data_IF_340388821110
#
_entry.id   IF_340388821110
#
_cell.length_a   1.000
_cell.length_b   1.000
_cell.length_c   1.000
_cell.angle_alpha   90.00
_cell.angle_beta   90.00
_cell.angle_gamma   90.00
#
_symmetry.space_group_name_H-M   'P 1'
#
loop_
_entity.id
_entity.type
_entity.pdbx_description
1 polymer ?
#
# COMPACT_ATOMS: atom_id res chain seq x y z
N UNK A 1 17.64 -24.28 -8.35
CA UNK A 1 16.36 -23.06 -7.66
C UNK A 1 17.70 -22.48 -6.72
N UNK A 2 18.44 -21.23 -6.99
CA UNK A 2 19.25 -20.45 -5.62
C UNK A 2 18.18 -20.26 -4.50
N UNK A 3 19.22 -20.82 -3.16
CA UNK A 3 18.37 -20.22 -1.90
C UNK A 3 18.80 -18.81 -2.11
N UNK A 4 19.34 -18.38 -2.22
CA UNK A 4 19.88 -16.21 -1.92
C UNK A 4 18.97 -15.74 -2.64
N UNK A 5 17.86 -16.21 -3.49
CA UNK A 5 16.63 -15.36 -4.12
C UNK A 5 15.56 -15.72 -3.15
N UNK A 6 15.31 -16.39 -1.70
CA UNK A 6 14.19 -16.44 -1.50
C UNK A 6 14.00 -15.73 -0.07
N UNK A 7 15.00 -14.99 0.73
CA UNK A 7 14.74 -13.64 1.47
C UNK A 7 15.13 -12.13 0.71
N UNK A 8 14.14 -11.39 0.83
CA UNK A 8 14.51 -10.00 -0.07
C UNK A 8 14.69 -9.05 1.54
N UNK A 9 15.65 -8.81 1.45
CA UNK A 9 16.25 -8.00 2.54
C UNK A 9 15.81 -6.73 3.10
N UNK A 10 14.91 -6.00 2.24
CA UNK A 10 13.40 -4.96 1.91
C UNK A 10 12.72 -5.58 2.79
N UNK A 11 12.22 -6.71 3.01
CA UNK A 11 11.50 -7.20 3.46
C UNK A 11 11.80 -7.30 4.73
N UNK A 12 13.02 -8.46 4.71
CA UNK A 12 13.22 -8.13 6.21
C UNK A 12 13.57 -6.59 7.33
N UNK A 13 14.45 -5.63 6.73
CA UNK A 13 14.23 -4.62 7.14
C UNK A 13 12.78 -4.05 7.67
N UNK A 14 11.92 -4.19 6.42
CA UNK A 14 10.65 -3.87 7.00
C UNK A 14 9.67 -4.63 8.15
N UNK A 15 10.16 -6.05 7.88
CA UNK A 15 9.44 -7.04 9.41
C UNK A 15 9.93 -6.53 10.43
N UNK A 16 11.46 -6.25 10.31
CA UNK A 16 11.94 -6.11 11.86
C UNK A 16 11.86 -4.20 12.42
N UNK A 17 11.76 -3.56 11.40
CA UNK A 17 11.36 -2.04 11.72
C UNK A 17 9.78 -2.84 12.62
N UNK A 18 8.58 -3.09 11.56
CA UNK A 18 7.28 -3.20 12.39
C UNK A 18 7.09 -4.31 13.34
N UNK A 19 7.40 -4.83 13.41
CA UNK A 19 7.54 -6.58 14.76
C UNK A 19 7.92 -5.85 15.74
N UNK A 20 9.63 -4.71 15.43
CA UNK A 20 9.98 -4.09 17.00
C UNK A 20 8.94 -3.13 17.39
N UNK A 21 8.42 -2.54 16.53
CA UNK A 21 7.38 -1.27 17.02
C UNK A 21 6.06 -1.98 18.17
N UNK A 22 5.78 -3.40 17.39
CA UNK A 22 4.45 -3.86 17.28
C UNK A 22 4.61 -4.03 18.83
N UNK A 23 6.08 -4.70 19.07
CA UNK A 23 6.46 -5.45 19.94
C UNK A 23 6.62 -4.41 21.35
N UNK A 24 7.06 -3.46 21.11
CA UNK A 24 7.16 -1.83 21.93
C UNK A 24 6.29 -1.43 22.09
N UNK A 25 5.22 -1.14 21.93
CA UNK A 25 4.01 -0.54 21.87
C UNK A 25 2.97 -1.26 22.55
N UNK A 26 3.10 -2.99 22.05
CA UNK A 26 1.98 -3.81 22.66
C UNK A 26 0.61 -3.57 22.21
N UNK A 27 1.07 -3.94 20.56
CA UNK A 27 0.33 -3.58 19.47
C UNK A 27 -0.99 -4.54 19.76
N UNK A 28 -2.16 -4.33 20.00
CA UNK A 28 -3.33 -5.06 19.88
C UNK A 28 -4.01 -5.50 18.15
N UNK A 29 -4.84 -6.45 18.30
CA UNK A 29 -4.87 -7.16 16.96
C UNK A 29 -5.69 -6.42 16.29
N UNK A 30 -6.66 -5.81 16.67
CA UNK A 30 -7.50 -4.94 15.84
C UNK A 30 -6.38 -3.40 15.58
N UNK A 31 -5.66 -3.10 16.54
CA UNK A 31 -4.45 -2.22 16.02
C UNK A 31 -3.58 -3.04 14.72
N UNK A 32 -2.81 -3.85 14.63
CA UNK A 32 -2.20 -4.29 13.50
C UNK A 32 -3.05 -4.35 12.38
N UNK A 33 -4.98 -4.91 12.79
CA UNK A 33 -5.44 -4.58 11.70
C UNK A 33 -5.70 -3.37 10.75
N UNK A 34 -6.29 -2.15 11.68
CA UNK A 34 -6.14 -0.95 11.58
C UNK A 34 -4.57 -0.33 10.32
N UNK A 35 -3.36 -0.48 11.39
CA UNK A 35 -2.13 -0.32 10.51
C UNK A 35 -1.83 -1.50 9.10
N UNK A 36 -2.83 -2.40 9.27
CA UNK A 36 -2.41 -2.98 7.58
C UNK A 36 -3.16 -2.71 6.97
N UNK A 37 -4.32 -1.79 7.40
CA UNK A 37 -5.43 -1.33 6.44
C UNK A 37 -4.51 0.16 5.42
N UNK A 38 -4.01 1.07 6.95
CA UNK A 38 -2.75 2.24 6.61
C UNK A 38 -1.75 2.19 5.69
N UNK A 39 -0.93 0.65 5.77
CA UNK A 39 -0.04 -0.10 4.65
C UNK A 39 -0.53 -0.28 3.67
N UNK A 40 -1.99 -0.68 3.05
CA UNK A 40 -2.05 -0.33 1.75
C UNK A 40 -2.59 0.72 1.37
N UNK A 41 -2.92 2.08 2.10
CA UNK A 41 -3.34 3.01 1.89
C UNK A 41 -2.46 3.70 1.20
N UNK A 42 -1.29 3.83 2.54
CA UNK A 42 0.14 4.52 2.22
C UNK A 42 0.42 4.23 1.08
N UNK A 43 0.56 2.45 0.75
CA UNK A 43 1.48 2.32 -0.32
C UNK A 43 0.60 2.74 -1.95
N UNK A 44 -0.81 2.52 -1.82
CA UNK A 44 -1.60 2.82 -2.94
C UNK A 44 -1.15 4.18 -3.30
N UNK A 45 -0.60 5.56 -2.32
CA UNK A 45 -0.75 6.50 -2.16
C UNK A 45 0.59 6.78 -2.58
N UNK A 46 1.74 5.98 -2.69
CA UNK A 46 3.29 6.29 -2.85
C UNK A 46 3.47 5.81 -4.42
N UNK A 47 2.65 4.78 -4.75
CA UNK A 47 2.36 4.21 -6.31
C UNK A 47 1.71 5.21 -7.44
N UNK A 48 0.77 5.88 -6.72
CA UNK A 48 0.19 6.93 -7.34
C UNK A 48 1.28 8.38 -7.29
N UNK A 49 1.54 8.83 -6.59
CA UNK A 49 2.46 9.68 -6.48
C UNK A 49 3.80 9.42 -7.04
N UNK A 50 4.35 8.42 -7.18
CA UNK A 50 5.75 8.57 -7.61
C UNK A 50 5.20 7.83 -9.11
N UNK A 51 4.54 7.39 -9.77
CA UNK A 51 3.66 7.53 -11.42
C UNK A 51 3.68 8.84 -11.46
N UNK A 52 2.98 9.45 -11.13
CA UNK A 52 2.85 10.78 -11.30
C UNK A 52 3.97 11.74 -11.48
N UNK A 53 4.56 11.83 -10.94
CA UNK A 53 5.96 12.55 -10.88
C UNK A 53 6.92 12.29 -11.85
N UNK A 54 7.01 10.56 -11.93
CA UNK A 54 7.77 10.09 -12.83
C UNK A 54 7.30 10.27 -14.43
N UNK A 55 6.25 10.27 -14.56
CA UNK A 55 5.53 10.77 -16.07
C UNK A 55 5.72 12.57 -16.44
N UNK A 56 5.83 13.23 -14.91
CA UNK A 56 6.15 14.74 -15.38
C UNK A 56 7.22 14.57 -15.61
N UNK A 57 8.37 13.79 -15.08
CA UNK A 57 9.86 13.84 -15.23
C UNK A 57 10.29 13.72 -16.73
N UNK A 58 9.53 12.88 -17.02
CA UNK A 58 9.96 11.99 -18.25
C UNK A 58 8.87 13.07 -19.65
N UNK A 59 8.14 13.37 -19.46
CA UNK A 59 7.22 14.20 -20.24
C UNK A 59 7.90 14.64 -21.62
N UNK A 60 9.11 15.24 -21.24
CA UNK A 60 9.46 16.04 -22.80
C UNK A 60 10.08 14.65 -23.54
N UNK A 61 10.70 13.13 -23.28
CA UNK A 61 10.76 12.11 -23.80
C UNK A 61 10.30 11.46 -24.02
N UNK A 62 8.92 11.37 -23.89
CA UNK A 62 7.58 10.86 -24.61
C UNK A 62 7.07 11.44 -25.90
N UNK A 63 7.68 12.21 -25.91
CA UNK A 63 6.99 13.47 -27.10
C UNK A 63 7.01 12.67 -28.70
N UNK A 64 8.56 12.16 -28.64
CA UNK A 64 8.34 11.57 -30.42
C UNK A 64 7.36 10.40 -30.36
N UNK A 65 7.23 9.39 -29.25
CA UNK A 65 6.44 7.87 -29.62
C UNK A 65 5.22 8.76 -29.77
N UNK A 66 4.36 10.15 -28.40
CA UNK A 66 3.33 10.61 -29.18
C UNK A 66 3.07 11.28 -30.61
N UNK A 67 4.02 11.70 -31.22
CA UNK A 67 4.07 12.55 -32.52
C UNK A 67 3.91 11.29 -33.83
N UNK A 68 3.99 10.01 -33.14
CA UNK A 68 4.73 8.81 -34.03
C UNK A 68 2.61 8.76 -34.24
N UNK A 69 2.36 9.11 -33.02
CA UNK A 69 0.16 7.96 -33.11
C UNK A 69 -0.33 9.17 -33.08
N UNK A 70 -0.34 10.61 -33.38
CA UNK A 70 -1.06 11.58 -32.98
C UNK A 70 -0.54 12.87 -33.70
N UNK A 71 -0.84 13.22 -34.88
CA UNK A 71 0.18 14.00 -36.27
C UNK A 71 0.24 15.52 -35.19
N UNK A 72 -1.12 16.10 -34.84
CA UNK A 72 -1.07 17.42 -34.34
C UNK A 72 -0.42 17.52 -33.45
N UNK A 73 0.42 16.49 -32.63
CA UNK A 73 1.37 16.52 -31.63
C UNK A 73 2.76 17.66 -32.18
N UNK A 74 3.14 17.56 -33.30
CA UNK A 74 4.38 18.08 -34.21
C UNK A 74 4.01 19.64 -34.22
N UNK A 75 2.78 20.13 -34.01
CA UNK A 75 2.40 22.19 -34.34
C UNK A 75 2.55 22.35 -32.83
N UNK A 76 2.80 21.58 -31.53
CA UNK A 76 2.76 22.10 -30.27
C UNK A 76 4.11 22.06 -29.84
N UNK A 77 4.33 23.97 -29.07
CA UNK A 77 5.74 23.88 -28.76
C UNK A 77 6.06 22.88 -27.87
N UNK A 78 7.70 22.76 -27.58
CA UNK A 78 7.46 21.93 -26.61
C UNK A 78 6.91 22.10 -24.94
N UNK A 79 7.55 23.30 -24.81
CA UNK A 79 6.77 23.51 -23.13
C UNK A 79 5.68 23.48 -23.27
N UNK A 80 4.20 23.87 -24.62
CA UNK A 80 2.87 23.66 -24.19
C UNK A 80 2.90 21.73 -24.12
N UNK A 81 3.66 21.23 -24.80
CA UNK A 81 3.25 19.71 -24.37
C UNK A 81 3.73 19.03 -23.41
N UNK A 82 4.98 19.18 -22.94
CA UNK A 82 5.40 18.98 -21.53
C UNK A 82 4.29 19.27 -20.58
N UNK A 83 3.98 20.58 -20.07
CA UNK A 83 2.62 21.67 -19.47
C UNK A 83 1.75 20.64 -19.73
N UNK A 84 1.04 20.73 -20.78
CA UNK A 84 -0.18 19.69 -20.80
C UNK A 84 0.05 18.19 -20.17
N UNK A 85 1.22 17.22 -20.73
CA UNK A 85 1.21 15.97 -19.98
C UNK A 85 1.41 15.95 -18.64
N UNK A 86 1.89 17.13 -17.79
CA UNK A 86 2.05 17.26 -16.27
C UNK A 86 0.55 17.67 -15.78
N UNK A 87 -0.05 18.13 -16.47
CA UNK A 87 -1.44 18.47 -16.15
C UNK A 87 -2.30 17.10 -16.40
N UNK A 88 -1.80 16.49 -17.01
CA UNK A 88 -3.03 15.38 -17.28
C UNK A 88 -2.43 14.16 -16.59
N UNK A 89 -1.27 14.07 -15.91
CA UNK A 89 -0.53 13.18 -15.14
C UNK A 89 -0.98 13.66 -14.01
N UNK A 90 -0.97 15.04 -13.36
CA UNK A 90 -1.71 15.80 -12.46
C UNK A 90 -2.92 15.17 -12.04
N UNK A 91 -3.87 15.52 -12.93
CA UNK A 91 -5.33 15.36 -13.11
C UNK A 91 -5.75 13.75 -12.83
N UNK A 92 -4.99 12.74 -13.44
CA UNK A 92 -5.04 11.33 -13.40
C UNK A 92 -4.54 10.91 -11.74
N UNK A 93 -3.56 11.42 -11.17
CA UNK A 93 -2.70 11.28 -10.11
C UNK A 93 -4.42 11.76 -8.78
N UNK A 94 -4.88 12.68 -9.27
CA UNK A 94 -6.04 12.96 -8.58
C UNK A 94 -7.07 12.17 -8.77
N UNK A 95 -7.31 11.99 -9.81
CA UNK A 95 -8.31 10.90 -10.03
C UNK A 95 -8.48 9.49 -9.54
N UNK A 96 -6.87 9.41 -9.27
CA UNK A 96 -6.45 8.13 -8.85
C UNK A 96 -6.85 8.08 -6.95
N UNK A 97 -6.32 8.90 -6.95
CA UNK A 97 -5.78 9.17 -5.26
C UNK A 97 -7.76 8.84 -4.44
N UNK A 98 -8.60 9.83 -5.51
CA UNK A 98 -9.90 10.17 -4.69
C UNK A 98 -10.93 8.33 -4.72
N UNK A 99 -10.49 7.72 -6.09
CA UNK A 99 -10.68 6.43 -6.15
C UNK A 99 -10.06 5.32 -4.80
N UNK A 100 -8.77 5.53 -4.95
CA UNK A 100 -8.21 4.73 -3.57
C UNK A 100 -8.97 5.17 -1.98
N UNK A 101 -8.68 6.58 -2.05
CA UNK A 101 -9.52 6.85 -0.88
C UNK A 101 -11.14 6.31 -0.37
N UNK A 102 -11.86 6.60 -1.59
CA UNK A 102 -13.40 5.74 -1.55
C UNK A 102 -13.14 4.53 -1.47
N UNK A 103 -12.35 3.57 -2.04
CA UNK A 103 -12.40 2.37 -1.70
C UNK A 103 -11.59 1.65 -0.42
N UNK A 104 -10.54 2.66 0.01
CA UNK A 104 -10.25 2.25 1.13
C UNK A 104 -11.10 2.96 2.47
N UNK A 105 -11.54 3.93 2.49
CA UNK A 105 -13.23 4.35 2.81
C UNK A 105 -13.80 3.31 3.05
N UNK A 106 -14.16 2.63 2.55
CA UNK A 106 -15.45 1.49 2.06
C UNK A 106 -14.57 0.29 2.85
N UNK A 107 -13.76 0.19 3.01
CA UNK A 107 -13.16 -0.87 3.85
C UNK A 107 -12.63 -0.72 5.44
N UNK A 108 -12.25 0.44 5.23
CA UNK A 108 -12.44 1.43 6.96
C UNK A 108 -13.34 1.33 7.65
N UNK A 109 -14.30 1.20 7.19
CA UNK A 109 -16.21 1.11 7.78
C UNK A 109 -16.20 -0.26 8.11
N UNK A 110 -15.87 -1.46 7.49
CA UNK A 110 -15.72 -2.73 7.59
C UNK A 110 -15.23 -3.09 8.71
N UNK A 111 -13.91 -2.70 8.98
CA UNK A 111 -12.81 -2.42 10.00
C UNK A 111 -13.68 -1.70 11.28
N UNK A 112 -14.51 -0.87 11.52
CA UNK A 112 -14.95 -0.32 12.45
C UNK A 112 -16.17 -1.02 12.94
N UNK A 113 -16.99 -2.28 12.61
CA UNK A 113 -16.95 -3.18 12.93
C UNK A 113 -16.99 -4.18 13.17
N UNK A 114 -15.77 -5.10 12.45
CA UNK A 114 -14.61 -6.06 12.73
C UNK A 114 -13.50 -5.71 13.89
N UNK A 115 -12.85 -4.75 13.90
CA UNK A 115 -11.57 -4.57 14.74
C UNK A 115 -11.62 -3.39 15.18
N UNK A 116 -13.06 -3.19 16.40
CA UNK A 116 -13.12 -1.94 16.77
C UNK A 116 -11.64 -1.36 17.66
N UNK A 117 -11.49 -0.84 17.64
CA UNK A 117 -10.23 -0.30 18.75
C UNK A 117 -10.45 1.48 19.57
N UNK A 118 -9.60 1.99 20.32
CA UNK A 118 -9.71 3.14 21.04
C UNK A 118 -8.95 4.22 19.80
N UNK A 119 -9.26 5.58 19.90
CA UNK A 119 -10.57 6.06 20.43
C UNK A 119 -11.93 5.44 19.35
N UNK A 120 -12.83 5.32 20.64
CA UNK A 120 -14.15 4.71 20.06
C UNK A 120 -15.06 5.67 19.11
N UNK A 121 -14.46 6.85 19.16
CA UNK A 121 -15.13 7.97 18.27
C UNK A 121 -14.41 7.73 16.96
N UNK A 122 -13.66 7.40 16.72
CA UNK A 122 -12.40 6.95 15.45
C UNK A 122 -12.34 5.99 14.75
N UNK A 123 -12.35 4.61 15.41
CA UNK A 123 -12.45 3.47 15.03
C UNK A 123 -13.64 2.54 15.96
N UNK A 124 -14.47 2.74 16.38
CA UNK A 124 -15.65 2.48 16.62
C UNK A 124 -17.02 1.88 16.18
N UNK A 125 -17.53 0.99 16.34
CA UNK A 125 -18.93 1.07 15.30
C UNK A 125 -19.12 1.32 14.31
N UNK A 126 -19.49 3.08 14.86
CA UNK A 126 -20.11 4.40 14.22
C UNK A 126 -19.03 4.93 13.97
N UNK A 127 -17.59 5.09 14.56
CA UNK A 127 -16.82 6.16 14.64
C UNK A 127 -16.33 6.69 13.30
N UNK A 128 -15.69 5.98 12.65
CA UNK A 128 -15.00 6.14 11.17
C UNK A 128 -16.66 6.14 10.27
N UNK A 129 -17.45 6.27 10.33
CA UNK A 129 -18.86 6.81 9.59
C UNK A 129 -18.75 8.05 9.64
N UNK A 130 -18.89 8.35 11.23
CA UNK A 130 -19.17 9.43 11.46
C UNK A 130 -17.69 10.88 11.98
N UNK A 131 -16.49 9.95 11.13
CA UNK A 131 -15.68 10.99 11.39
C UNK A 131 -15.16 11.60 9.97
N UNK A 132 -15.09 12.28 9.54
CA UNK A 132 -14.13 12.56 8.40
C UNK A 132 -13.10 11.59 8.19
N UNK A 133 -12.59 11.08 6.99
CA UNK A 133 -11.84 9.99 6.21
C UNK A 133 -10.32 10.38 6.92
N UNK A 134 -10.11 11.63 7.17
CA UNK A 134 -8.57 12.24 7.03
C UNK A 134 -7.83 11.96 8.38
N UNK A 135 -9.04 12.46 9.69
CA UNK A 135 -9.00 12.76 10.76
C UNK A 135 -8.20 10.97 11.30
N UNK A 136 -9.01 10.04 10.80
CA UNK A 136 -8.69 8.43 11.56
C UNK A 136 -7.27 8.10 10.40
N UNK A 137 -7.24 8.43 9.38
CA UNK A 137 -5.63 8.25 8.95
C UNK A 137 -4.11 8.84 9.27
N UNK A 138 -4.84 10.16 10.09
CA UNK A 138 -3.49 10.92 10.84
C UNK A 138 -3.12 10.37 12.19
N UNK A 139 -4.40 9.83 12.78
CA UNK A 139 -4.37 9.17 14.16
C UNK A 139 -3.30 7.56 13.64
N UNK A 140 -3.50 7.10 12.86
CA UNK A 140 -3.07 5.75 12.52
C UNK A 140 -1.74 6.13 12.21
N UNK A 141 -1.32 7.12 11.27
CA UNK A 141 0.01 7.64 10.77
C UNK A 141 0.76 7.97 12.13
N UNK A 142 0.23 9.04 12.83
CA UNK A 142 0.90 9.03 14.69
C UNK A 142 1.56 8.03 15.59
N UNK A 143 0.48 6.99 15.46
CA UNK A 143 0.84 5.47 15.92
C UNK A 143 0.75 4.36 15.06
N UNK A 144 0.77 4.21 13.93
CA UNK A 144 0.87 3.19 13.49
C UNK A 144 1.86 3.22 12.53
N UNK A 145 2.50 4.34 12.06
CA UNK A 145 3.26 4.78 10.63
C UNK A 145 4.50 3.77 10.48
N UNK A 146 4.97 2.92 11.52
CA UNK A 146 5.93 1.72 11.50
C UNK A 146 5.60 0.40 10.29
N UNK A 147 4.39 0.39 10.18
CA UNK A 147 3.95 -0.84 9.24
C UNK A 147 3.54 0.02 7.83
N UNK A 148 2.77 1.03 7.97
CA UNK A 148 3.20 1.26 6.28
C UNK A 148 4.88 1.91 6.23
N UNK A 149 5.93 2.54 6.57
CA UNK A 149 7.07 2.64 6.33
C UNK A 149 7.82 1.15 6.27
N UNK A 150 7.38 0.33 6.85
CA UNK A 150 8.14 -0.92 6.36
C UNK A 150 7.63 -1.74 5.28
N UNK A 151 5.96 -1.57 4.84
CA UNK A 151 5.85 -1.77 3.53
C UNK A 151 6.18 -0.97 2.27
N UNK A 152 6.67 0.44 2.71
CA UNK A 152 7.14 0.82 1.47
C UNK A 152 8.64 0.37 1.17
N UNK A 153 9.15 0.14 2.35
CA UNK A 153 10.58 -0.61 2.27
C UNK A 153 10.78 -1.51 1.40
N UNK A 154 9.83 -2.27 2.33
CA UNK A 154 9.40 -3.65 1.59
C UNK A 154 9.43 -3.77 0.01
N UNK A 155 8.85 -2.78 -0.64
CA UNK A 155 7.96 -2.60 -2.07
C UNK A 155 8.68 -1.55 -2.80
N UNK A 156 10.19 -1.04 -2.23
CA UNK A 156 10.64 -0.06 -2.59
C UNK A 156 11.03 -0.01 -4.47
N UNK A 157 10.88 -2.04 -5.05
CA UNK A 157 11.72 -1.50 -5.98
C UNK A 157 10.52 -1.14 -7.25
N UNK A 158 9.06 -1.44 -6.66
CA UNK A 158 7.95 -1.03 -7.04
C UNK A 158 7.86 0.43 -7.65
N UNK A 159 8.11 1.50 -6.62
CA UNK A 159 7.94 3.06 -6.56
C UNK A 159 8.71 3.26 -8.23
N UNK A 160 9.92 2.51 -8.69
CA UNK A 160 10.99 2.66 -9.11
C UNK A 160 11.00 1.94 -10.58
N UNK A 161 9.59 1.04 -11.00
CA UNK A 161 9.65 0.58 -12.10
C UNK A 161 9.29 1.46 -13.55
N UNK A 162 9.69 0.69 -14.22
CA UNK A 162 9.48 2.11 -15.85
C UNK A 162 8.31 2.11 -16.04
N UNK A 163 7.26 1.58 -15.98
CA UNK A 163 5.91 1.32 -16.41
C UNK A 163 4.96 2.49 -15.28
N UNK A 164 4.58 4.09 -15.20
CA UNK A 164 4.66 4.67 -14.66
C UNK A 164 2.65 4.23 -14.30
N UNK A 165 1.87 3.50 -15.40
CA UNK A 165 0.43 3.88 -15.94
C UNK A 165 0.04 2.21 -14.89
N UNK A 166 0.88 1.30 -14.84
CA UNK A 166 0.96 0.25 -14.29
C UNK A 166 1.34 0.50 -13.02
N UNK A 167 1.94 1.29 -12.49
CA UNK A 167 2.22 1.55 -10.78
C UNK A 167 0.90 2.19 -10.22
N UNK A 168 0.22 3.08 -10.61
CA UNK A 168 -1.39 3.35 -10.47
C UNK A 168 -2.29 1.87 -10.55
N UNK A 169 -2.09 1.04 -11.16
CA UNK A 169 -3.29 0.19 -11.12
C UNK A 169 -2.69 -0.92 -10.03
N UNK A 170 -1.40 -1.32 -9.86
CA UNK A 170 -0.90 -2.35 -9.34
C UNK A 170 -1.30 -2.94 -7.57
N UNK A 171 -1.33 -1.43 -7.06
CA UNK A 171 -1.64 -2.05 -6.12
C UNK A 171 -3.51 -2.55 -5.46
N UNK A 172 -4.39 -2.36 -6.41
CA UNK A 172 -5.40 -3.20 -6.81
C UNK A 172 -5.17 -4.44 -7.18
N UNK A 173 -4.70 -5.04 -7.71
CA UNK A 173 -4.51 -6.40 -8.33
C UNK A 173 -3.52 -7.09 -7.04
N UNK A 174 -2.77 -6.16 -6.31
CA UNK A 174 -1.59 -6.89 -5.27
C UNK A 174 -2.10 -7.08 -3.95
N UNK A 175 -2.75 -5.53 -3.95
CA UNK A 175 -2.73 -5.47 -2.25
C UNK A 175 -3.89 -5.80 -1.85
N UNK A 176 -5.26 -5.81 -2.84
CA UNK A 176 -6.11 -6.17 -2.10
C UNK A 176 -6.70 -7.51 -2.31
N UNK A 177 -6.07 -8.51 -3.31
CA UNK A 177 -5.81 -9.75 -2.89
C UNK A 177 -4.73 -10.00 -1.74
N UNK A 178 -3.86 -9.56 -1.61
CA UNK A 178 -3.07 -9.46 0.02
C UNK A 178 -3.78 -9.21 1.35
N UNK A 179 -4.50 -8.14 1.54
CA UNK A 179 -5.60 -7.83 2.45
C UNK A 179 -6.43 -8.43 2.28
N UNK A 180 -7.25 -9.04 1.69
CA UNK A 180 -8.07 -10.05 1.63
C UNK A 180 -7.75 -11.63 1.96
N UNK A 181 -6.72 -12.02 1.43
CA UNK A 181 -5.86 -13.36 2.14
C UNK A 181 -5.23 -13.27 3.71
N UNK A 182 -5.03 -11.70 4.10
CA UNK A 182 -4.78 -11.58 5.47
C UNK A 182 -6.11 -11.75 6.52
N UNK A 183 -7.07 -10.86 5.62
CA UNK A 183 -8.55 -11.24 6.56
C UNK A 183 -8.73 -12.63 6.83
N UNK A 184 -8.90 -13.11 5.75
CA UNK A 184 -9.15 -14.82 6.08
C UNK A 184 -8.24 -15.65 7.16
N UNK A 185 -6.95 -15.38 6.61
CA UNK A 185 -5.74 -15.99 7.35
C UNK A 185 -6.15 -15.34 9.04
N UNK A 186 -6.12 -13.99 9.41
CA UNK A 186 -6.16 -13.45 10.74
C UNK A 186 -6.63 -14.45 11.83
N UNK A 187 -8.21 -14.81 11.98
CA UNK A 187 -8.98 -15.72 12.40
C UNK A 187 -8.36 -17.42 12.97
N UNK A 188 -7.78 -18.32 11.78
CA UNK A 188 -7.31 -19.23 11.78
C UNK A 188 -5.74 -19.34 13.00
N UNK A 189 -5.18 -18.12 12.25
CA UNK A 189 -3.38 -17.84 12.80
C UNK A 189 -3.72 -17.07 14.79
N UNK A 190 -4.50 -16.50 14.77
CA UNK A 190 -5.01 -15.59 16.21
C UNK A 190 -5.47 -16.88 16.32
N UNK A 191 -6.36 -17.93 16.76
CA UNK A 191 -6.98 -19.39 17.25
C UNK A 191 -5.81 -20.34 17.51
N UNK A 192 -4.69 -20.02 16.28
CA UNK A 192 -3.87 -21.17 16.59
C UNK A 192 -2.86 -20.71 17.79
N UNK A 193 -2.34 -19.64 17.57
CA UNK A 193 -1.30 -18.64 18.64
C UNK A 193 -1.78 -19.00 19.90
N UNK A 194 -3.93 -18.74 19.56
CA UNK A 194 -4.23 -18.77 21.89
C UNK A 194 -4.22 -20.10 21.72
N UNK A 195 -4.23 -20.63 21.15
CA UNK A 195 -3.76 -22.88 21.56
C UNK A 195 -3.21 -23.08 22.37
N UNK A 196 -1.56 -22.37 21.45
CA UNK A 196 -0.03 -22.54 21.98
C UNK A 196 0.00 -21.70 23.15
N UNK A 197 -0.40 -20.45 23.32
CA UNK A 197 0.16 -19.29 24.06
C UNK A 197 -0.60 -18.72 24.94
N UNK A 198 -2.17 -18.85 24.96
CA UNK A 198 -2.91 -18.88 25.83
C UNK A 198 -3.06 -16.94 25.57
N UNK A 199 -2.84 -16.74 26.96
CA UNK A 199 -2.98 -14.96 26.91
C UNK A 199 -2.15 -14.18 26.06
N UNK A 200 -1.00 -14.72 25.85
CA UNK A 200 -0.15 -14.25 25.26
C UNK A 200 0.07 -13.91 23.58
N UNK A 201 -1.22 -14.55 23.30
CA UNK A 201 -1.20 -14.77 21.74
C UNK A 201 -1.25 -13.70 20.66
N UNK A 202 -1.65 -12.49 21.33
CA UNK A 202 -1.73 -11.67 20.47
C UNK A 202 -0.07 -11.04 19.88
N UNK A 203 0.62 -10.94 21.14
CA UNK A 203 1.99 -10.53 20.35
C UNK A 203 2.44 -11.83 19.55
N UNK A 204 2.12 -12.83 19.20
CA UNK A 204 2.56 -14.15 18.55
C UNK A 204 1.85 -14.18 17.43
N UNK A 205 0.65 -14.01 17.33
CA UNK A 205 0.14 -13.76 16.48
C UNK A 205 0.21 -12.51 14.90
N UNK A 206 0.65 -11.47 16.08
CA UNK A 206 1.14 -10.59 14.89
C UNK A 206 2.30 -10.44 14.60
N UNK A 207 3.46 -10.94 14.89
CA UNK A 207 4.81 -11.20 14.27
C UNK A 207 4.24 -12.46 13.59
N UNK A 208 3.69 -13.34 13.55
CA UNK A 208 3.20 -14.02 12.64
C UNK A 208 2.82 -13.50 11.09
N UNK A 209 2.00 -13.08 11.60
CA UNK A 209 0.75 -12.16 10.50
C UNK A 209 2.22 -10.99 9.84
N UNK A 210 3.10 -10.51 10.41
CA UNK A 210 3.75 -9.86 9.92
C UNK A 210 4.90 -10.34 9.08
N UNK A 211 5.15 -11.05 9.69
CA UNK A 211 6.16 -12.50 8.75
C UNK A 211 5.65 -12.55 7.30
N UNK A 212 4.60 -13.17 7.62
CA UNK A 212 3.54 -13.40 6.52
C UNK A 212 3.20 -12.23 5.51
N UNK A 213 3.32 -11.21 5.65
CA UNK A 213 3.07 -9.74 5.32
C UNK A 213 4.70 -9.41 4.42
N UNK A 214 5.55 -9.29 5.28
CA UNK A 214 6.75 -9.13 4.37
C UNK A 214 7.97 -10.05 4.19
N UNK A 215 7.74 -11.35 4.80
CA UNK A 215 8.34 -12.66 3.78
C UNK A 215 8.01 -13.52 2.54
N UNK A 216 6.64 -13.42 2.34
CA UNK A 216 6.18 -14.59 1.46
C UNK A 216 6.94 -13.48 0.02
N UNK A 217 7.44 -14.63 -0.54
CA UNK A 217 7.76 -14.32 -1.71
C UNK A 217 6.33 -13.66 -2.72
N UNK A 218 7.05 -12.38 -3.10
CA UNK A 218 6.02 -12.27 -4.52
C UNK A 218 6.14 -12.60 -5.68
N UNK A 219 5.25 -12.91 -5.99
CA UNK A 219 5.20 -13.49 -7.50
C UNK A 219 6.38 -12.44 -8.33
N UNK A 220 7.12 -13.12 -8.71
CA UNK A 220 8.19 -12.25 -10.12
C UNK A 220 6.89 -11.99 -11.39
N UNK A 221 6.94 -10.87 -11.45
CA UNK A 221 6.52 -11.04 -13.01
C UNK A 221 7.16 -11.04 -13.87
N UNK A 222 6.38 -12.24 -14.60
CA UNK A 222 6.82 -12.75 -15.67
C UNK A 222 7.87 -11.75 -16.51
N UNK A 223 9.38 -12.30 -16.74
CA UNK A 223 9.97 -11.16 -17.55
C UNK A 223 9.13 -11.71 -19.26
N UNK A 224 8.99 -9.92 -19.13
CA UNK A 224 8.07 -9.78 -20.72
C UNK A 224 9.24 -9.72 -21.14
N UNK A 225 9.01 -11.28 -22.26
CA UNK A 225 10.00 -11.14 -23.39
C UNK A 225 9.87 -10.04 -24.35
N UNK A 226 10.78 -9.26 -24.43
CA UNK A 226 11.37 -8.15 -24.97
C UNK A 226 10.96 -8.65 -26.61
N UNK A 227 10.11 -8.49 -27.40
CA UNK A 227 9.91 -8.80 -28.47
C UNK A 227 9.64 -7.29 -29.49
#
# INVERSE_FOLDING_TARGET
>A
MKLRSLINPYGCAGFALAAWFAIVQKWSLPEFCWATWLGGLLYAWLCVFSAAVHIMLVAGSLRPACEKRLPFVRRVPHGAFVLGVSVLAACGALLAFRLYNYLFGFYGIFLSVFAEMEPHALFGRNGFINSDFYTPVMYLIERLWPLGAGIAIANWSDFTRPQPWKRVVFPMEQEIVRLHLFVLALPFISMLAWAVFGDDYQTVAIVLLMGLLYLMPKKQPATVCNG
#
